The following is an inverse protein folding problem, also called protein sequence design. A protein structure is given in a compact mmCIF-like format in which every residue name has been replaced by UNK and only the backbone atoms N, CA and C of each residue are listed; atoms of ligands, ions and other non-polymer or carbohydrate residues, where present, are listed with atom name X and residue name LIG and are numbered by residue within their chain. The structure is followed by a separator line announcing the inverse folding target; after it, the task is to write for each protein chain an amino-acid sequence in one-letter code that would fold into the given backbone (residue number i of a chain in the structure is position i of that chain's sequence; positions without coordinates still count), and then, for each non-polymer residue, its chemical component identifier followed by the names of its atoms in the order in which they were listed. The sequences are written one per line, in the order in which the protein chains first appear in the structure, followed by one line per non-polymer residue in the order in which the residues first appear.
data_IF_560754908630
#
_entry.id   IF_560754908630
#
_cell.length_a   1.000
_cell.length_b   1.000
_cell.length_c   1.000
_cell.angle_alpha   90.00
_cell.angle_beta   90.00
_cell.angle_gamma   90.00
#
_symmetry.space_group_name_H-M   'P 1'
#
loop_
_entity.id
_entity.type
_entity.pdbx_description
1 polymer ?
#
# COMPACT_ATOMS: atom_id res chain seq x y z
N UNK A 1 10.91 -18.23 0.50
CA UNK A 1 9.85 -17.86 -0.12
C UNK A 1 10.14 -16.69 -0.54
N UNK A 2 9.54 -16.49 -1.67
CA UNK A 2 9.89 -15.14 -2.54
C UNK A 2 8.56 -14.35 -2.61
N UNK A 3 8.34 -13.46 -1.96
CA UNK A 3 6.86 -12.03 -1.46
C UNK A 3 7.21 -10.97 -1.89
N UNK A 4 6.06 -10.76 -3.17
CA UNK A 4 5.99 -9.48 -3.73
C UNK A 4 5.53 -8.32 -2.87
N UNK A 5 5.63 -7.42 -3.03
CA UNK A 5 5.41 -6.22 -2.56
C UNK A 5 5.43 -4.66 -3.21
N UNK A 6 4.44 -4.20 -2.80
CA UNK A 6 4.74 -2.89 -3.87
C UNK A 6 4.30 -1.40 -2.54
N UNK A 7 5.88 -0.68 -3.39
CA UNK A 7 5.75 0.64 -2.83
C UNK A 7 5.83 1.03 -0.83
N UNK A 8 4.76 1.57 -0.22
CA UNK A 8 4.67 1.75 0.45
C UNK A 8 4.01 0.40 1.66
N UNK A 9 3.47 -0.51 0.98
CA UNK A 9 2.83 -1.82 1.78
C UNK A 9 4.32 -2.17 2.78
N UNK A 10 5.57 -2.10 2.19
CA UNK A 10 6.65 -2.81 3.40
C UNK A 10 6.86 -1.65 4.50
N UNK A 11 5.70 -0.43 4.82
CA UNK A 11 5.96 0.31 6.13
C UNK A 11 4.33 -0.12 6.91
N UNK A 12 3.30 -0.51 6.36
CA UNK A 12 2.68 -1.04 6.91
C UNK A 12 2.73 -2.28 8.32
N UNK A 13 1.45 -2.02 8.84
CA UNK A 13 1.57 -3.66 10.13
C UNK A 13 1.30 -4.92 9.57
N UNK A 14 0.34 -4.74 8.51
CA UNK A 14 -0.11 -6.18 7.83
C UNK A 14 1.03 -6.63 7.36
N UNK A 15 1.69 -6.63 6.76
CA UNK A 15 3.31 -7.29 5.83
C UNK A 15 4.10 -7.23 7.50
N UNK A 16 4.27 -6.49 8.51
CA UNK A 16 5.57 -6.80 9.12
C UNK A 16 4.87 -6.96 10.52
N UNK A 17 3.51 -7.97 10.74
CA UNK A 17 2.53 -8.76 11.52
C UNK A 17 2.70 -9.84 10.87
N UNK A 18 2.97 -10.05 9.93
CA UNK A 18 2.31 -11.45 8.93
C UNK A 18 3.76 -11.92 8.95
N UNK A 19 4.67 -11.12 8.51
CA UNK A 19 6.40 -11.90 8.45
C UNK A 19 6.81 -12.05 9.92
N UNK A 20 6.44 -12.00 10.57
CA UNK A 20 7.10 -11.49 12.37
C UNK A 20 6.42 -13.08 12.84
N UNK A 21 4.81 -13.39 12.46
CA UNK A 21 4.14 -14.60 13.13
C UNK A 21 4.33 -15.37 12.13
N UNK A 22 4.97 -15.46 10.93
CA UNK A 22 5.31 -16.70 10.28
C UNK A 22 6.64 -17.11 10.60
N UNK A 23 7.57 -16.10 10.84
CA UNK A 23 9.21 -16.29 11.02
C UNK A 23 9.14 -17.37 12.61
N UNK A 24 8.16 -16.80 13.37
CA UNK A 24 8.13 -16.96 14.85
C UNK A 24 7.92 -18.82 14.81
N UNK A 25 6.54 -18.81 14.08
CA UNK A 25 6.01 -20.37 13.73
C UNK A 25 7.52 -21.13 13.20
N UNK A 26 8.02 -20.55 12.06
CA UNK A 26 8.90 -21.32 10.85
C UNK A 26 9.85 -20.49 10.88
N UNK A 27 11.11 -20.78 12.00
CA UNK A 27 12.30 -20.21 11.71
C UNK A 27 13.14 -20.38 10.80
N UNK A 28 13.34 -21.34 10.22
CA UNK A 28 14.06 -22.11 8.99
C UNK A 28 13.50 -21.92 7.64
N UNK A 29 12.49 -21.39 7.23
CA UNK A 29 11.97 -20.83 6.34
C UNK A 29 12.88 -19.46 5.81
N UNK A 30 13.34 -19.41 4.46
CA UNK A 30 14.01 -18.20 3.84
C UNK A 30 12.90 -17.28 3.48
N UNK A 31 12.67 -15.88 3.73
CA UNK A 31 12.11 -15.41 3.65
C UNK A 31 12.90 -14.43 2.46
N UNK A 32 12.32 -13.72 1.26
CA UNK A 32 13.10 -13.11 0.00
C UNK A 32 12.04 -12.15 -0.17
N UNK A 33 12.02 -11.07 -0.06
CA UNK A 33 11.24 -9.61 -0.22
C UNK A 33 11.30 -9.00 -1.27
N UNK A 34 10.41 -8.86 -2.43
CA UNK A 34 10.65 -8.37 -3.82
C UNK A 34 10.01 -7.23 -4.29
N UNK A 35 10.40 -6.04 -4.89
CA UNK A 35 9.71 -5.05 -4.75
C UNK A 35 8.95 -5.47 -6.82
N UNK A 36 7.67 -5.21 -6.61
CA UNK A 36 6.87 -5.66 -7.72
C UNK A 36 5.16 -4.71 -7.98
N UNK A 37 5.02 -4.23 -8.92
CA UNK A 37 3.08 -3.52 -7.96
C UNK A 37 2.51 -4.30 -8.78
N UNK A 38 1.12 -4.82 -8.25
CA UNK A 38 0.20 -5.79 -8.32
C UNK A 38 0.17 -5.64 -9.68
N UNK A 39 0.15 -5.58 -10.65
CA UNK A 39 0.18 -5.87 -11.83
C UNK A 39 0.84 -7.03 -12.44
N UNK A 40 2.12 -6.54 -11.81
CA UNK A 40 3.64 -7.32 -12.00
C UNK A 40 3.39 -8.69 -11.14
N UNK A 41 2.91 -8.64 -9.90
CA UNK A 41 3.23 -9.77 -9.09
C UNK A 41 1.93 -10.53 -9.74
N UNK A 42 0.92 -10.85 -10.49
CA UNK A 42 -0.08 -11.50 -11.14
C UNK A 42 0.86 -12.36 -12.11
N UNK A 43 1.42 -11.68 -12.87
CA UNK A 43 2.51 -12.56 -13.74
C UNK A 43 3.53 -12.99 -13.28
N UNK A 44 4.43 -12.50 -12.47
CA UNK A 44 5.43 -13.30 -11.46
C UNK A 44 5.36 -14.31 -10.62
N UNK A 45 4.35 -14.59 -10.34
CA UNK A 45 3.69 -15.62 -9.72
C UNK A 45 2.94 -16.28 -10.57
N UNK A 46 2.38 -16.25 -11.84
CA UNK A 46 2.30 -17.21 -12.43
C UNK A 46 3.57 -18.12 -13.24
N UNK A 47 4.19 -16.88 -13.44
CA UNK A 47 5.92 -17.47 -13.94
C UNK A 47 6.52 -18.06 -13.37
N UNK A 48 5.77 -18.55 -11.65
CA UNK A 48 6.89 -18.83 -10.69
C UNK A 48 8.24 -18.05 -10.15
N UNK A 49 8.31 -17.15 -10.39
CA UNK A 49 9.21 -16.04 -9.70
C UNK A 49 8.93 -15.67 -8.14
N UNK A 50 7.70 -15.22 -8.32
CA UNK A 50 7.39 -15.44 -7.26
C UNK A 50 6.62 -16.01 -6.42
N UNK A 51 6.51 -16.66 -5.29
CA UNK A 51 5.59 -17.46 -4.49
C UNK A 51 4.15 -16.73 -3.81
N UNK A 52 4.16 -15.66 -3.41
CA UNK A 52 2.83 -14.75 -2.58
C UNK A 52 3.40 -13.45 -3.05
N UNK A 53 2.00 -12.47 -3.20
CA UNK A 53 2.20 -11.08 -3.29
C UNK A 53 1.05 -10.63 -2.47
N UNK A 54 2.03 -9.37 -1.97
CA UNK A 54 1.04 -8.83 -0.92
C UNK A 54 0.35 -7.34 -2.05
N UNK A 55 -0.61 -7.71 -2.19
CA UNK A 55 -1.53 -6.94 -3.51
C UNK A 55 -2.73 -6.46 -2.78
N UNK A 56 -2.63 -4.85 -3.55
CA UNK A 56 -4.25 -4.18 -3.52
C UNK A 56 -4.85 -4.80 -5.04
N UNK A 57 -4.32 -5.38 -5.13
CA UNK A 57 -5.41 -6.15 -6.48
C UNK A 57 -5.71 -7.60 -6.08
N UNK A 58 -6.68 -8.11 -6.27
CA UNK A 58 -7.31 -9.43 -5.70
C UNK A 58 -6.56 -10.46 -7.19
N UNK A 59 -6.93 -11.80 -7.53
CA UNK A 59 -6.63 -12.80 -8.46
C UNK A 59 -8.17 -11.93 -9.11
N UNK A 60 -7.61 -11.59 -10.36
CA UNK A 60 -8.73 -11.41 -11.59
C UNK A 60 -10.00 -12.54 -11.74
N UNK A 61 -10.83 -12.27 -11.92
CA UNK A 61 -12.00 -13.81 -12.32
C UNK A 61 -11.50 -14.49 -13.43
N UNK A 62 -11.41 -13.69 -14.26
CA UNK A 62 -10.36 -14.52 -15.75
C UNK A 62 -9.29 -14.80 -15.61
N UNK A 63 -8.54 -15.40 -14.30
CA UNK A 63 -7.26 -15.89 -14.42
C UNK A 63 -7.28 -16.85 -12.92
N UNK A 64 -8.16 -18.03 -13.40
CA UNK A 64 -8.35 -19.08 -12.14
C UNK A 64 -6.97 -19.93 -11.60
N UNK A 65 -5.70 -19.73 -11.85
CA UNK A 65 -4.61 -20.49 -11.39
C UNK A 65 -4.46 -19.20 -10.32
N UNK A 66 -4.83 -17.66 -10.06
CA UNK A 66 -4.56 -16.76 -9.12
C UNK A 66 -5.35 -17.46 -8.02
N UNK A 67 -5.69 -16.86 -7.00
CA UNK A 67 -6.28 -16.81 -5.53
C UNK A 67 -6.03 -15.94 -4.75
N UNK A 68 -6.81 -15.36 -4.11
CA UNK A 68 -6.46 -14.15 -2.89
C UNK A 68 -7.01 -14.72 -1.88
N UNK A 69 -6.50 -14.82 -0.42
CA UNK A 69 -6.66 -14.35 0.53
C UNK A 69 -6.63 -13.16 1.16
N UNK A 70 -7.65 -12.60 2.12
CA UNK A 70 -8.19 -11.06 2.42
C UNK A 70 -7.46 -11.36 3.92
N UNK A 71 -6.23 -10.19 3.86
CA UNK A 71 -5.48 -9.98 5.19
C UNK A 71 -6.04 -8.64 5.61
N UNK A 72 -6.28 -7.57 5.14
CA UNK A 72 -6.93 -6.82 5.91
C UNK A 72 -7.23 -5.41 4.76
N UNK A 73 -7.17 -4.20 5.19
CA UNK A 73 -7.42 -3.23 4.46
C UNK A 73 -6.72 -2.13 5.26
N UNK A 74 -5.95 -1.23 3.89
CA UNK A 74 -5.18 0.15 4.14
C UNK A 74 -6.12 1.14 4.07
N UNK A 75 -5.80 2.13 5.28
CA UNK A 75 -6.17 3.71 5.53
C UNK A 75 -5.51 4.44 4.64
N UNK A 76 -5.83 5.57 4.34
CA UNK A 76 -4.96 6.63 3.69
C UNK A 76 -5.14 7.85 4.42
N UNK A 77 -4.32 8.27 5.30
CA UNK A 77 -3.80 9.32 5.76
C UNK A 77 -3.70 10.82 4.93
N UNK A 78 -3.64 11.89 5.61
CA UNK A 78 -2.95 13.16 4.86
C UNK A 78 -1.85 13.42 5.61
N UNK A 79 -0.27 13.33 4.58
CA UNK A 79 1.05 13.90 5.03
C UNK A 79 0.24 15.11 5.03
N UNK A 80 1.55 16.21 5.79
CA UNK A 80 1.20 17.87 5.90
C UNK A 80 2.39 18.12 6.20
N UNK A 81 2.90 19.28 5.95
CA UNK A 81 4.10 20.01 6.20
C UNK A 81 3.78 20.58 7.69
N UNK A 82 4.93 20.14 8.72
CA UNK A 82 4.72 21.46 9.93
C UNK A 82 4.35 22.49 9.91
N UNK A 83 2.77 23.00 10.51
CA UNK A 83 2.21 24.31 10.77
C UNK A 83 1.55 24.62 9.67
N UNK A 84 1.21 23.16 8.78
CA UNK A 84 0.10 23.29 7.57
C UNK A 84 -1.06 23.97 8.29
N UNK A 85 -2.04 24.78 7.94
CA UNK A 85 -3.52 25.05 8.43
C UNK A 85 -4.18 24.09 8.79
N UNK A 86 -4.46 23.01 8.08
CA UNK A 86 -5.06 21.72 8.30
C UNK A 86 -4.46 20.71 9.98
N UNK A 87 -3.37 21.48 10.48
CA UNK A 87 -2.62 20.25 11.41
C UNK A 87 -3.99 20.83 12.67
N UNK A 88 -4.57 21.79 12.19
CA UNK A 88 -5.14 21.91 13.71
C UNK A 88 -6.49 21.37 13.83
N UNK A 89 -7.06 20.58 12.92
CA UNK A 89 -7.68 19.58 12.80
C UNK A 89 -7.33 17.96 13.14
N UNK A 90 -8.16 17.53 14.36
CA UNK A 90 -7.35 15.64 14.55
C UNK A 90 -7.86 15.33 13.39
N UNK A 91 -8.53 15.43 12.76
CA UNK A 91 -9.08 13.95 11.43
C UNK A 91 -9.45 14.94 10.51
N UNK A 92 -9.06 14.78 9.48
CA UNK A 92 -9.67 15.47 8.22
C UNK A 92 -10.65 14.91 7.63
N UNK A 93 -11.36 15.21 6.88
CA UNK A 93 -12.74 14.84 5.34
C UNK A 93 -12.47 15.19 4.30
N UNK A 94 -12.88 14.89 3.71
CA UNK A 94 -12.30 15.30 2.51
C UNK A 94 -12.74 16.48 1.72
N UNK A 95 -13.91 17.37 2.42
CA UNK A 95 -14.47 18.67 2.63
C UNK A 95 -12.80 19.80 3.03
N UNK A 96 -12.38 19.12 3.42
CA UNK A 96 -10.84 20.00 4.77
C UNK A 96 -9.90 19.94 3.30
N UNK A 97 -10.27 19.23 2.05
CA UNK A 97 -9.17 18.93 1.07
C UNK A 97 -9.59 19.94 -0.23
N UNK A 98 -10.65 19.93 -0.09
CA UNK A 98 -11.60 20.97 -0.88
C UNK A 98 -10.59 21.97 -1.32
N UNK A 99 -9.95 22.44 -2.72
CA UNK A 99 -9.19 23.48 -2.85
C UNK A 99 -7.80 23.93 -2.39
N UNK A 100 -7.66 22.48 -1.34
CA UNK A 100 -6.09 22.36 -1.46
C UNK A 100 -5.28 22.04 -2.82
N UNK A 101 -4.55 22.26 -2.76
CA UNK A 101 -3.29 21.46 -4.10
C UNK A 101 -2.74 20.25 -3.25
N UNK A 102 -3.00 18.91 -3.81
CA UNK A 102 -2.28 17.45 -3.62
C UNK A 102 -1.03 17.52 -4.14
N UNK A 103 -0.40 16.76 -3.85
CA UNK A 103 0.88 16.49 -4.54
C UNK A 103 0.23 15.19 -5.78
N UNK A 104 0.61 15.19 -6.85
CA UNK A 104 0.19 14.07 -7.06
C UNK A 104 0.77 12.59 -7.38
N UNK A 105 0.60 11.69 -6.80
CA UNK A 105 1.05 10.33 -6.60
C UNK A 105 0.78 9.92 -8.11
N UNK A 106 2.17 10.26 -8.93
CA UNK A 106 2.35 9.76 -10.76
C UNK A 106 2.42 8.23 -10.47
N UNK A 107 2.26 7.32 -11.62
CA UNK A 107 1.63 6.28 -11.78
C UNK A 107 3.21 5.90 -13.17
N UNK A 108 4.05 7.03 -12.96
CA UNK A 108 4.97 6.79 -14.29
C UNK A 108 4.55 6.17 -15.43
N UNK A 109 5.70 5.98 -16.70
CA UNK A 109 5.29 4.70 -17.05
C UNK A 109 5.11 3.26 -17.03
N UNK A 110 4.96 3.39 -15.77
CA UNK A 110 5.65 2.12 -14.97
C UNK A 110 3.63 1.73 -14.16
N UNK A 111 2.53 1.56 -15.50
CA UNK A 111 1.20 1.39 -15.02
C UNK A 111 0.89 0.40 -14.40
N UNK A 112 1.58 -0.58 -13.65
CA UNK A 112 1.71 -1.79 -13.02
C UNK A 112 1.34 -0.85 -11.09
N UNK A 113 1.53 0.45 -10.82
CA UNK A 113 1.82 0.70 -9.43
C UNK A 113 0.25 1.09 -9.20
N UNK A 114 -0.60 0.00 -9.20
CA UNK A 114 -2.11 0.13 -8.72
C UNK A 114 -2.55 1.32 -7.03
N UNK A 115 -1.17 0.87 -6.40
CA UNK A 115 -1.56 1.80 -4.93
C UNK A 115 -1.77 3.25 -5.55
N UNK A 116 -0.87 3.82 -6.91
CA UNK A 116 -1.23 5.08 -6.94
C UNK A 116 -2.39 5.13 -7.80
N UNK A 117 -2.78 4.02 -8.40
CA UNK A 117 -4.33 4.15 -9.43
C UNK A 117 -5.35 4.39 -7.88
N UNK A 118 -5.09 3.71 -6.80
CA UNK A 118 -6.22 3.49 -5.83
C UNK A 118 -5.70 5.64 -5.20
N UNK A 119 -4.77 5.73 -5.16
CA UNK A 119 -4.58 6.73 -4.52
C UNK A 119 -4.77 8.19 -5.55
N UNK A 120 -4.78 7.62 -6.63
CA UNK A 120 -5.23 8.61 -7.89
C UNK A 120 -6.66 8.29 -7.69
N UNK A 121 -7.15 7.87 -7.60
CA UNK A 121 -8.95 7.09 -7.58
C UNK A 121 -9.63 8.23 -6.32
N UNK A 122 -8.86 7.60 -5.25
CA UNK A 122 -9.33 8.38 -4.04
C UNK A 122 -8.81 9.68 -3.99
N UNK A 123 -8.38 10.36 -4.95
CA UNK A 123 -7.57 12.04 -5.00
C UNK A 123 -8.99 12.25 -5.92
N UNK A 124 -9.33 11.72 -6.77
CA UNK A 124 -10.10 11.83 -7.59
C UNK A 124 -11.91 12.70 -7.78
N UNK A 125 -11.94 11.52 -6.25
CA UNK A 125 -13.14 11.50 -6.25
C UNK A 125 -13.27 12.64 -5.04
N UNK A 126 -11.62 13.31 -4.18
CA UNK A 126 -11.43 14.59 -3.75
C UNK A 126 -11.89 15.99 -4.31
N UNK A 127 -11.39 15.50 -5.99
CA UNK A 127 -11.53 16.64 -6.92
C UNK A 127 -10.08 17.76 -7.04
N UNK A 128 -9.17 17.56 -6.60
CA UNK A 128 -8.32 18.00 -5.82
C UNK A 128 -8.06 19.13 -7.10
N UNK A 129 -7.38 20.88 -6.82
CA UNK A 129 -7.04 21.82 -7.83
C UNK A 129 -5.72 20.34 -8.59
N UNK A 130 -5.51 20.94 -9.77
CA UNK A 130 -4.25 20.60 -10.40
C UNK A 130 -3.33 20.48 -9.68
N UNK A 131 -2.40 19.74 -9.23
CA UNK A 131 -1.02 19.24 -8.91
C UNK A 131 0.21 19.85 -9.25
N UNK A 132 0.45 20.79 -8.74
CA UNK A 132 2.07 21.30 -9.28
C UNK A 132 2.96 20.75 -8.74
N UNK A 133 2.69 19.60 -8.08
CA UNK A 133 4.26 18.80 -7.59
C UNK A 133 3.59 17.38 -7.53
N UNK A 134 4.66 16.61 -8.34
CA UNK A 134 4.21 15.32 -8.99
C UNK A 134 5.65 14.08 -8.34
N UNK A 135 5.41 13.28 -7.85
CA UNK A 135 6.40 12.10 -7.68
C UNK A 135 5.93 10.73 -7.74
N UNK A 136 6.14 9.71 -8.22
CA UNK A 136 6.44 8.28 -8.42
C UNK A 136 6.43 7.22 -7.09
N UNK A 137 6.80 7.52 -6.47
CA UNK A 137 7.50 6.45 -4.88
C UNK A 137 6.63 7.32 -3.58
N UNK A 138 6.65 6.74 -2.97
CA UNK A 138 6.37 7.14 -1.93
C UNK A 138 6.81 8.02 -0.92
N UNK A 139 8.85 7.55 -1.14
CA UNK A 139 9.23 8.54 -0.07
C UNK A 139 9.47 9.40 -0.63
N UNK A 140 9.53 9.81 -2.20
CA UNK A 140 9.74 10.90 -2.94
C UNK A 140 8.38 11.83 -2.96
N UNK A 141 7.87 11.19 -2.69
CA UNK A 141 6.09 12.15 -2.19
C UNK A 141 6.47 12.93 -0.47
N UNK A 142 6.83 12.00 0.33
CA UNK A 142 6.86 12.44 1.43
C UNK A 142 8.24 13.21 1.73
N UNK A 143 9.03 13.71 0.87
CA UNK A 143 10.03 14.66 0.19
C UNK A 143 9.27 15.79 -0.28
N UNK A 144 8.38 15.67 -1.39
CA UNK A 144 7.70 17.19 -1.58
C UNK A 144 6.81 17.77 -0.27
N UNK A 145 6.39 16.85 0.57
CA UNK A 145 5.00 17.00 1.55
C UNK A 145 5.82 18.32 1.94
N UNK A 146 6.63 18.86 2.25
CA UNK A 146 7.41 20.46 2.56
C UNK A 146 7.43 21.37 1.53
N UNK A 147 6.31 20.72 0.41
CA UNK A 147 5.63 21.90 -0.65
C UNK A 147 4.48 21.76 -0.86
N UNK A 148 3.84 21.07 0.36
CA UNK A 148 2.36 20.93 0.09
C UNK A 148 1.75 19.47 0.25
N UNK A 149 0.24 19.45 0.45
CA UNK A 149 -0.59 17.89 1.31
C UNK A 149 -0.40 16.77 0.08
N UNK A 150 -0.57 15.96 0.87
CA UNK A 150 -0.58 14.43 0.52
C UNK A 150 -1.13 13.80 0.37
N UNK A 151 -1.85 12.40 0.06
CA UNK A 151 -2.70 11.63 0.87
C UNK A 151 -1.84 10.23 0.69
N UNK A 152 -1.19 9.68 1.38
CA UNK A 152 -0.82 8.86 1.61
C UNK A 152 -0.73 7.36 2.13
N UNK A 153 -0.55 6.35 1.84
CA UNK A 153 -0.74 4.94 2.41
C UNK A 153 -0.49 4.65 3.88
N UNK A 154 -1.27 4.07 4.94
CA UNK A 154 -1.03 3.95 6.51
C UNK A 154 0.13 3.51 6.49
N UNK A 155 0.58 3.57 7.40
CA UNK A 155 2.30 3.10 7.87
C UNK A 155 3.08 3.96 7.78
N UNK A 156 3.44 4.49 6.73
CA UNK A 156 4.38 5.59 6.22
C UNK A 156 4.72 6.74 7.25
N UNK A 157 3.93 6.77 8.25
CA UNK A 157 4.39 7.49 9.73
C UNK A 157 4.86 6.87 10.66
N UNK A 158 5.57 5.84 10.39
CA UNK A 158 6.94 4.98 11.25
C UNK A 158 7.88 5.74 10.49
N UNK A 159 8.02 5.84 9.35
CA UNK A 159 9.51 6.17 8.74
C UNK A 159 9.93 8.20 9.47
N UNK A 160 9.03 8.20 10.40
CA UNK A 160 9.38 9.23 10.73
C UNK A 160 10.23 10.50 10.08
N UNK A 161 9.24 11.13 8.87
CA UNK A 161 10.16 11.74 8.10
C UNK A 161 9.86 13.04 8.95
N UNK A 162 10.86 14.13 8.81
CA UNK A 162 11.14 15.26 9.87
C UNK A 162 10.03 16.34 8.81
N UNK A 163 9.61 16.86 9.76
CA UNK A 163 8.65 18.49 9.49
C UNK A 163 7.01 17.86 9.11
N UNK A 164 7.29 16.22 8.76
CA UNK A 164 5.54 16.12 8.33
C UNK A 164 5.13 15.35 9.21
N UNK A 165 3.56 15.83 9.36
CA UNK A 165 2.54 15.89 10.33
C UNK A 165 1.66 14.86 9.86
N UNK A 166 0.84 13.70 9.75
CA UNK A 166 -0.18 13.05 9.30
C UNK A 166 -1.40 13.05 10.43
N UNK A 167 -2.65 13.29 9.68
CA UNK A 167 -3.90 13.50 10.23
C UNK A 167 -4.58 12.25 9.64
N UNK A 168 -5.71 11.46 9.92
CA UNK A 168 -6.30 10.48 9.33
C UNK A 168 -7.44 11.07 8.76
N UNK A 169 -7.71 10.42 7.69
CA UNK A 169 -9.01 11.11 6.77
C UNK A 169 -10.05 9.55 7.29
N UNK A 170 -11.14 10.88 7.45
CA UNK A 170 -12.31 10.07 8.07
C UNK A 170 -13.22 9.45 7.33
N UNK A 171 -13.40 9.35 5.50
CA UNK A 171 -14.03 9.45 4.99
C UNK A 171 -13.99 7.89 4.51
N UNK A 172 -15.10 7.05 4.75
CA UNK A 172 -15.28 5.74 4.22
C UNK A 172 -14.80 5.12 3.14
N UNK A 173 -14.72 5.23 2.18
CA UNK A 173 -14.59 5.24 0.80
C UNK A 173 -12.81 5.18 0.39
N UNK A 174 -12.36 5.60 1.55
CA UNK A 174 -10.88 5.64 1.26
C UNK A 174 -10.33 4.73 2.20
N UNK A 175 -10.36 3.53 2.24
CA UNK A 175 -9.68 2.04 2.42
C UNK A 175 -9.77 1.35 1.13
N UNK A 176 -8.39 0.32 1.02
CA UNK A 176 -8.16 -0.16 0.33
C UNK A 176 -7.75 -1.83 0.67
N UNK A 177 -8.41 -2.65 0.54
CA UNK A 177 -8.40 -3.81 0.52
C UNK A 177 -7.00 -4.70 0.41
N UNK A 178 -6.46 -5.16 0.64
CA UNK A 178 -4.92 -6.47 1.00
C UNK A 178 -5.05 -7.58 0.75
N UNK A 179 -4.80 -8.11 0.06
CA UNK A 179 -4.85 -9.82 -0.12
C UNK A 179 -3.25 -10.23 -0.33
N UNK A 180 -3.46 -11.42 0.35
CA UNK A 180 -2.38 -12.32 -0.08
C UNK A 180 -2.53 -13.05 -1.61
N UNK A 181 -1.74 -12.66 -2.95
CA UNK A 181 -1.97 -13.79 -4.20
C UNK A 181 -1.31 -14.72 -4.09
N UNK A 182 -1.80 -15.65 -4.44
CA UNK A 182 -0.84 -16.82 -4.58
C UNK A 182 -0.83 -18.10 -5.73
N UNK A 183 -1.23 -18.90 -6.05
CA UNK A 183 -1.30 -19.66 -6.86
C UNK A 183 -2.66 -20.77 -6.47
N UNK A 184 -3.58 -20.79 -6.91
CA UNK A 184 -5.22 -21.58 -6.95
C UNK A 184 -4.07 -23.17 -6.28
N UNK A 185 -3.51 -23.71 -6.71
CA UNK A 185 -2.87 -25.07 -6.30
C UNK A 185 -1.17 -24.77 -5.97
N UNK A 186 -1.07 -24.41 -4.99
CA UNK A 186 0.26 -24.06 -3.92
C UNK A 186 0.93 -25.54 -4.04
N UNK A 187 2.53 -26.03 -4.21
CA UNK A 187 2.99 -27.22 -4.46
C UNK A 187 3.78 -26.68 -2.98
N UNK A 188 4.18 -25.60 -2.68
CA UNK A 188 4.71 -25.26 -1.46
C UNK A 188 4.55 -25.98 -0.15
N UNK A 189 4.31 -26.08 0.77
CA UNK A 189 3.86 -26.48 1.94
C UNK A 189 4.17 -25.00 3.38
N UNK A 190 5.69 -24.42 2.72
CA UNK A 190 5.71 -23.40 3.60
C UNK A 190 4.85 -22.27 3.11
N UNK A 191 4.40 -22.17 1.71
CA UNK A 191 3.59 -20.63 0.92
C UNK A 191 2.03 -21.34 2.14
N UNK A 192 1.41 -22.38 1.98
CA UNK A 192 0.32 -22.43 2.08
C UNK A 192 0.25 -22.87 4.08
N UNK A 193 1.43 -22.39 4.64
CA UNK A 193 1.46 -22.20 5.80
C UNK A 193 1.83 -20.62 6.37
N UNK A 194 1.74 -20.03 5.64
CA UNK A 194 2.13 -18.41 5.44
C UNK A 194 0.83 -17.93 5.39
N UNK A 195 0.00 -18.65 3.89
CA UNK A 195 -1.15 -17.86 4.18
C UNK A 195 -2.56 -18.34 5.22
N UNK A 196 -1.93 -19.43 6.14
CA UNK A 196 -2.83 -20.25 7.36
C UNK A 196 -2.34 -19.04 8.25
N UNK A 197 -1.23 -18.44 8.00
CA UNK A 197 -0.55 -17.51 9.48
C UNK A 197 -1.63 -16.54 9.72
N UNK A 198 -2.09 -15.78 10.72
CA UNK A 198 -2.79 -15.26 10.93
C UNK A 198 -1.92 -13.71 11.68
N UNK A 199 -1.51 -12.89 11.37
CA UNK A 199 -0.92 -12.40 12.86
C UNK A 199 -1.46 -11.92 13.88
N UNK A 200 -1.26 -12.01 14.96
CA UNK A 200 -1.61 -11.62 16.51
C UNK A 200 -2.00 -10.60 16.77
N UNK A 201 -3.40 -9.91 17.03
CA UNK A 201 -3.98 -9.12 17.36
C UNK A 201 -4.01 -8.10 18.20
#
# INVERSE_FOLDING_TARGET
MRIGVAGATVLGDLLAGQLRAFHTARPRVRLDLREAGPARQRCTILAGELDVGFSALPAPPTEPRLASAHIGSLSFPVALPTGHALTRHRKLTADHLLGEELIEYSLGDNRDNTAAEVLSQAALTLRPTPARHRADTTLTVLALVSAGAAIVPAGVQRAAVPDVEYRPLTDPDLTVDFDLLHRSTEPDPAVTAFLDTRPAT
#
